data_IF_513200050666
#
_entry.id   IF_513200050666
#
_cell.length_a   1.000
_cell.length_b   1.000
_cell.length_c   1.000
_cell.angle_alpha   90.00
_cell.angle_beta   90.00
_cell.angle_gamma   90.00
#
_symmetry.space_group_name_H-M   'P 1'
#
loop_
_entity.id
_entity.type
_entity.pdbx_description
1 polymer ?
#
# COMPACT_ATOMS: atom_id res chain seq x y z
N UNK A 1 -5.54 25.70 -2.35
CA UNK A 1 -4.68 25.57 -2.95
C UNK A 1 -3.40 24.23 -3.89
N UNK A 2 -3.52 23.88 -4.55
CA UNK A 2 -2.72 22.69 -4.72
C UNK A 2 -1.23 22.46 -4.81
N UNK A 3 -0.24 21.48 -4.55
CA UNK A 3 0.41 20.99 -4.46
C UNK A 3 1.62 20.72 -5.53
N UNK A 4 2.32 21.59 -5.66
CA UNK A 4 3.29 21.11 -7.13
C UNK A 4 4.74 20.44 -6.38
N UNK A 5 4.92 19.40 -7.14
CA UNK A 5 6.30 19.12 -6.75
C UNK A 5 7.59 19.69 -7.87
N UNK A 6 8.73 20.22 -7.40
CA UNK A 6 10.05 20.64 -7.60
C UNK A 6 10.90 20.13 -7.76
N UNK A 7 11.93 19.28 -9.18
CA UNK A 7 13.48 19.24 -8.86
C UNK A 7 14.69 20.12 -9.97
N UNK A 8 15.47 19.99 -9.13
CA UNK A 8 16.70 20.67 -9.60
C UNK A 8 17.80 20.19 -10.40
N UNK A 9 18.42 20.38 -10.66
CA UNK A 9 19.40 19.63 -11.50
C UNK A 9 20.72 18.91 -10.49
N UNK A 10 21.03 19.97 -9.40
CA UNK A 10 21.59 19.78 -8.08
C UNK A 10 21.00 17.80 -7.33
N UNK A 11 19.80 17.78 -8.02
CA UNK A 11 18.85 16.80 -7.36
C UNK A 11 18.27 16.80 -6.35
N UNK A 12 17.90 18.37 -5.29
CA UNK A 12 16.80 18.54 -4.32
C UNK A 12 15.41 18.52 -5.05
N UNK A 13 14.75 18.20 -4.19
CA UNK A 13 13.07 18.01 -4.51
C UNK A 13 12.86 18.85 -3.50
N UNK A 14 11.48 19.81 -3.74
CA UNK A 14 10.95 20.46 -2.42
C UNK A 14 9.03 20.96 -3.15
N UNK A 15 7.86 20.73 -2.34
CA UNK A 15 7.07 20.57 -2.96
C UNK A 15 6.41 22.42 -2.47
N UNK A 16 5.52 23.05 -3.54
CA UNK A 16 5.20 24.42 -3.66
C UNK A 16 3.94 24.73 -4.23
N UNK A 17 3.06 25.23 -3.16
CA UNK A 17 1.65 25.43 -3.23
C UNK A 17 1.83 26.51 -4.39
N UNK A 18 0.78 26.27 -5.39
CA UNK A 18 0.45 27.53 -6.67
C UNK A 18 -1.14 27.16 -6.96
N UNK A 19 -1.66 28.53 -7.30
CA UNK A 19 -3.16 28.63 -8.03
C UNK A 19 -2.85 27.51 -9.50
N UNK A 20 -3.99 26.76 -9.76
CA UNK A 20 -3.74 26.42 -11.04
C UNK A 20 -3.45 27.23 -12.23
N UNK A 21 -3.84 28.23 -12.53
CA UNK A 21 -3.78 29.27 -13.40
C UNK A 21 -1.96 29.61 -13.61
N UNK A 22 -1.43 30.29 -12.01
CA UNK A 22 -0.23 30.51 -11.96
C UNK A 22 1.21 29.63 -11.73
N UNK A 23 0.73 28.32 -11.65
CA UNK A 23 1.85 27.36 -11.43
C UNK A 23 2.93 27.50 -12.76
N UNK A 24 4.45 28.27 -12.24
CA UNK A 24 5.35 28.12 -13.12
C UNK A 24 5.48 27.00 -13.53
N UNK A 25 6.65 27.22 -14.69
CA UNK A 25 7.82 25.87 -15.17
C UNK A 25 8.73 25.62 -14.40
N UNK A 26 9.82 26.59 -13.91
CA UNK A 26 10.59 26.90 -13.49
C UNK A 26 10.59 27.97 -12.31
N UNK A 27 11.49 27.59 -11.16
CA UNK A 27 11.39 28.55 -10.09
C UNK A 27 13.09 28.14 -9.01
N UNK A 28 13.33 29.30 -8.13
CA UNK A 28 14.42 28.70 -7.86
C UNK A 28 14.04 27.87 -6.47
N UNK A 29 14.98 26.90 -6.79
CA UNK A 29 15.54 25.49 -5.75
C UNK A 29 15.54 26.51 -4.33
N UNK A 30 14.61 26.00 -3.22
CA UNK A 30 14.66 26.53 -1.64
C UNK A 30 15.84 25.80 -0.73
N UNK A 31 16.30 25.02 -1.87
CA UNK A 31 17.89 24.87 -0.68
C UNK A 31 19.03 25.21 -1.74
N UNK A 32 18.95 25.63 -2.77
CA UNK A 32 20.27 25.32 -3.28
C UNK A 32 20.72 26.60 -4.06
N UNK A 33 19.20 27.36 -4.57
CA UNK A 33 19.26 28.55 -4.96
C UNK A 33 18.89 28.05 -7.01
N UNK A 34 19.57 26.95 -7.53
CA UNK A 34 19.74 26.38 -8.69
C UNK A 34 18.41 26.59 -9.29
N UNK A 35 17.91 26.54 -10.32
CA UNK A 35 16.76 26.73 -11.62
C UNK A 35 16.22 24.91 -10.73
N UNK A 36 15.03 24.81 -10.47
CA UNK A 36 14.25 23.70 -10.41
C UNK A 36 12.74 23.84 -11.29
N UNK A 37 13.07 22.30 -12.05
CA UNK A 37 11.71 22.50 -13.18
C UNK A 37 10.64 21.33 -12.38
N UNK A 38 9.15 22.11 -12.68
CA UNK A 38 8.41 21.05 -12.72
C UNK A 38 8.61 19.47 -12.56
N UNK A 39 8.25 19.14 -11.48
CA UNK A 39 8.15 17.30 -11.39
C UNK A 39 7.46 16.73 -11.42
N UNK A 40 6.63 15.92 -12.77
CA UNK A 40 5.69 14.81 -12.64
C UNK A 40 5.89 13.93 -12.09
N UNK A 41 5.32 14.19 -10.12
CA UNK A 41 6.36 13.07 -9.36
C UNK A 41 4.73 11.77 -9.81
N UNK A 42 4.87 10.49 -9.43
CA UNK A 42 4.12 9.30 -9.43
C UNK A 42 3.31 9.66 -7.77
N UNK A 43 2.01 9.97 -7.61
CA UNK A 43 1.74 10.89 -6.25
C UNK A 43 1.17 9.14 -6.02
N UNK A 44 1.05 8.27 -5.64
CA UNK A 44 0.80 7.24 -4.46
C UNK A 44 1.01 6.16 -5.72
N UNK A 45 1.50 5.78 -7.29
CA UNK A 45 1.51 5.02 -7.27
C UNK A 45 2.03 3.68 -7.34
N UNK A 46 2.36 3.36 -5.99
CA UNK A 46 3.40 2.41 -5.36
C UNK A 46 1.79 2.17 -3.88
N UNK A 47 1.24 2.77 -3.70
CA UNK A 47 -0.33 2.64 -2.54
C UNK A 47 -1.23 1.69 -3.20
N UNK A 48 -0.97 1.78 -4.66
CA UNK A 48 -2.21 0.07 -5.25
C UNK A 48 -1.59 -1.30 -5.52
N UNK A 49 -0.25 -1.39 -5.16
CA UNK A 49 0.62 -2.91 -4.75
C UNK A 49 0.30 -2.89 -3.36
N UNK A 50 -0.05 -2.11 -2.39
CA UNK A 50 -0.05 -2.29 -0.99
C UNK A 50 -1.26 -3.42 -0.79
N UNK A 51 -1.58 -4.04 0.34
CA UNK A 51 -2.21 -5.45 0.52
C UNK A 51 -3.51 -4.25 1.30
N UNK A 52 -3.48 -2.94 1.33
CA UNK A 52 -4.76 -2.49 2.15
C UNK A 52 -5.62 -1.77 0.91
N UNK A 53 -4.62 -1.40 -0.21
CA UNK A 53 -4.90 -0.66 -1.30
C UNK A 53 -6.10 -2.01 -2.05
N UNK A 54 -5.48 -3.44 -1.79
CA UNK A 54 -5.99 -4.50 -2.48
C UNK A 54 -7.41 -4.92 -1.94
N UNK A 55 -7.33 -4.33 -0.14
CA UNK A 55 -8.70 -5.43 0.45
C UNK A 55 -9.78 -3.64 0.20
N UNK A 56 -9.30 -2.77 0.30
CA UNK A 56 -10.80 -1.65 -0.37
C UNK A 56 -11.07 -2.32 -1.88
N UNK A 57 -9.99 -2.38 -2.21
CA UNK A 57 -10.49 -2.54 -3.98
C UNK A 57 -11.27 -3.77 -4.30
N UNK A 58 -11.14 -5.16 -3.42
CA UNK A 58 -11.49 -6.52 -3.23
C UNK A 58 -13.20 -6.04 -2.63
N UNK A 59 -13.44 -5.07 -1.97
CA UNK A 59 -14.28 -4.91 -1.01
C UNK A 59 -15.50 -4.02 -1.91
N UNK A 60 -14.74 -3.19 -2.92
CA UNK A 60 -15.37 -2.07 -3.78
C UNK A 60 -15.99 -3.13 -5.01
N UNK A 61 -15.58 -4.15 -5.08
CA UNK A 61 -15.60 -5.48 -6.33
C UNK A 61 -16.96 -6.12 -6.07
N UNK A 62 -16.97 -6.37 -4.65
CA UNK A 62 -17.63 -8.04 -4.36
C UNK A 62 -19.26 -7.33 -4.34
N UNK A 63 -19.24 -5.85 -4.33
CA UNK A 63 -20.94 -5.68 -4.73
C UNK A 63 -21.53 -6.04 -5.79
N UNK A 64 -20.99 -6.11 -6.95
CA UNK A 64 -21.50 -6.37 -8.49
C UNK A 64 -20.49 -7.50 -9.24
N UNK A 65 -19.51 -8.22 -8.40
CA UNK A 65 -18.68 -9.79 -8.82
C UNK A 65 -18.09 -9.81 -7.79
N UNK A 66 -19.13 -10.30 -6.44
CA UNK A 66 -18.92 -11.39 -5.61
C UNK A 66 -17.68 -12.49 -5.91
N UNK A 67 -16.63 -13.57 -5.43
CA UNK A 67 -16.07 -14.04 -5.75
C UNK A 67 -16.84 -15.10 -5.02
N UNK A 68 -16.92 -16.42 -5.63
CA UNK A 68 -17.54 -17.54 -5.48
C UNK A 68 -17.09 -18.62 -5.17
N UNK A 69 -16.60 -18.72 -4.12
CA UNK A 69 -15.94 -20.01 -4.02
C UNK A 69 -16.02 -21.67 -3.89
N UNK A 70 -15.56 -22.47 -4.89
CA UNK A 70 -16.32 -23.82 -5.43
C UNK A 70 -16.22 -24.49 -4.56
N UNK A 71 -14.74 -24.20 -3.82
CA UNK A 71 -13.63 -25.18 -2.72
C UNK A 71 -13.91 -24.25 -1.49
N UNK A 72 -13.61 -24.92 -0.62
CA UNK A 72 -12.96 -24.88 0.75
C UNK A 72 -11.49 -23.98 0.26
N UNK A 73 -10.73 -23.50 0.58
CA UNK A 73 -9.40 -22.74 0.62
C UNK A 73 -8.59 -23.85 0.75
N UNK A 74 -7.22 -24.49 0.56
CA UNK A 74 -6.40 -25.50 0.36
C UNK A 74 -5.90 -24.85 2.26
N UNK A 75 -6.70 -26.65 3.11
CA UNK A 75 -6.09 -26.59 4.16
C UNK A 75 -4.45 -25.79 4.43
N UNK A 76 -3.89 -24.79 4.46
CA UNK A 76 -2.86 -24.46 4.95
C UNK A 76 -1.83 -25.38 5.85
N UNK A 77 -0.38 -25.98 5.21
CA UNK A 77 0.02 -27.55 5.35
C UNK A 77 -0.49 -27.34 7.07
N UNK A 78 -1.36 -28.20 7.37
CA UNK A 78 -2.19 -28.00 8.80
C UNK A 78 -0.85 -28.33 9.35
N UNK A 79 -0.56 -27.58 10.58
CA UNK A 79 -0.12 -27.66 11.74
C UNK A 79 -0.22 -28.61 12.38
N UNK A 80 -0.32 -30.08 12.19
CA UNK A 80 -0.69 -31.62 12.44
C UNK A 80 -0.55 -31.58 13.97
N UNK A 81 -2.01 -31.35 14.73
CA UNK A 81 -2.32 -31.37 15.86
C UNK A 81 -1.33 -32.13 16.69
N UNK A 82 -0.35 -31.49 17.51
CA UNK A 82 0.64 -32.10 18.28
C UNK A 82 -0.08 -33.25 18.99
N UNK A 83 0.01 -33.99 19.00
CA UNK A 83 -0.21 -35.32 19.77
C UNK A 83 0.73 -35.28 20.96
N UNK A 84 0.27 -34.65 22.05
CA UNK A 84 0.69 -34.97 23.50
C UNK A 84 0.81 -36.13 24.29
N UNK A 85 2.34 -36.61 23.99
CA UNK A 85 2.23 -38.32 24.87
C UNK A 85 2.50 -38.33 26.28
N UNK A 86 1.80 -37.21 26.79
CA UNK A 86 1.54 -36.90 28.61
C UNK A 86 0.74 -38.58 28.99
N UNK A 87 1.57 -39.07 30.33
CA UNK A 87 1.48 -40.44 30.81
C UNK A 87 -0.24 -39.99 31.51
N UNK A 88 -0.12 -38.81 32.04
CA UNK A 88 -2.10 -38.60 32.59
C UNK A 88 -3.10 -38.61 32.21
N UNK A 89 -2.88 -38.84 30.24
CA UNK A 89 -4.22 -38.96 29.80
C UNK A 89 -5.08 -39.78 29.66
N UNK A 90 -4.11 -40.76 29.84
CA UNK A 90 -4.70 -41.87 30.20
C UNK A 90 -5.98 -42.32 31.15
N UNK A 91 -5.66 -41.09 32.54
CA UNK A 91 -6.67 -40.85 33.39
C UNK A 91 -7.88 -40.21 32.77
N UNK A 92 -8.33 -39.67 31.85
CA UNK A 92 -9.37 -38.70 31.17
C UNK A 92 -10.65 -39.57 30.74
N UNK A 93 -11.59 -39.37 31.37
CA UNK A 93 -12.40 -40.15 31.15
C UNK A 93 -13.07 -40.12 29.41
N UNK A 94 -12.92 -41.45 28.96
CA UNK A 94 -13.06 -41.64 27.08
C UNK A 94 -14.57 -41.26 26.73
N UNK A 95 -14.45 -40.48 25.61
CA UNK A 95 -16.19 -40.09 24.81
C UNK A 95 -16.33 -41.62 24.51
#
# INVERSE_FOLDING_TARGET
MPSYAFQCSEGCRFDALYAMSEVPRETDCRRCGAPARRAITAPHLSAAGSSAYGLIEHSARSAHEPAVVDRLPARAPGRAQRVTSHPLHAKLPRP
#
